data_IF_306785664981
#
_entry.id   IF_306785664981
#
_cell.length_a   1.000
_cell.length_b   1.000
_cell.length_c   1.000
_cell.angle_alpha   90.00
_cell.angle_beta   90.00
_cell.angle_gamma   90.00
#
_symmetry.space_group_name_H-M   'P 1'
#
loop_
_entity.id
_entity.type
_entity.pdbx_description
1 polymer ?
#
# COMPACT_ATOMS: atom_id res chain seq x y z
N UNK A 1 -18.90 38.64 24.67
CA UNK A 1 -17.98 39.42 24.16
C UNK A 1 -17.84 38.64 22.75
N UNK A 2 -17.76 39.93 21.87
CA UNK A 2 -17.61 39.37 20.05
C UNK A 2 -16.44 39.28 19.82
N UNK A 3 -15.73 37.92 19.38
CA UNK A 3 -14.36 38.22 19.06
C UNK A 3 -14.37 38.91 17.86
N UNK A 4 -13.23 39.91 17.67
CA UNK A 4 -13.35 40.52 16.59
C UNK A 4 -12.53 39.32 15.49
N UNK A 5 -12.90 39.96 14.13
CA UNK A 5 -12.19 38.53 13.15
C UNK A 5 -10.80 39.35 12.61
N UNK A 6 -10.22 40.48 13.76
CA UNK A 6 -8.23 40.71 13.84
C UNK A 6 -7.83 40.73 14.37
N UNK A 7 -8.34 39.67 15.87
CA UNK A 7 -7.36 39.63 16.99
C UNK A 7 -5.98 38.76 16.47
N UNK A 8 -5.09 39.74 17.06
CA UNK A 8 -3.72 39.13 16.76
C UNK A 8 -3.64 38.09 17.55
N UNK A 9 -3.61 37.31 16.42
CA UNK A 9 -2.55 36.06 17.28
C UNK A 9 -1.08 35.80 17.46
N UNK A 10 -0.65 34.61 18.55
CA UNK A 10 0.93 34.38 18.49
C UNK A 10 1.07 32.81 19.23
N UNK A 11 2.13 32.75 18.49
CA UNK A 11 2.48 31.57 18.68
C UNK A 11 2.64 30.79 20.55
N UNK A 12 2.06 29.78 20.33
CA UNK A 12 2.40 29.62 21.94
C UNK A 12 3.56 28.88 22.43
N UNK A 13 4.30 28.56 21.12
CA UNK A 13 5.86 27.97 21.25
C UNK A 13 6.76 29.00 21.01
N UNK A 14 7.18 30.11 20.40
CA UNK A 14 7.74 30.91 20.51
C UNK A 14 7.65 32.15 20.26
N UNK A 15 5.98 32.53 20.65
CA UNK A 15 5.77 33.93 21.15
C UNK A 15 5.44 34.90 19.75
N UNK A 16 6.03 34.39 18.41
CA UNK A 16 5.99 34.73 17.70
C UNK A 16 4.40 35.56 17.11
N UNK A 17 3.96 36.76 16.40
CA UNK A 17 3.19 36.55 15.85
C UNK A 17 2.40 36.48 14.68
N UNK A 18 1.29 35.69 14.65
CA UNK A 18 1.07 34.61 13.34
C UNK A 18 -0.17 35.68 12.38
N UNK A 19 0.69 35.77 11.34
CA UNK A 19 0.49 36.22 10.16
C UNK A 19 -1.09 35.93 9.85
N UNK A 20 -1.71 36.40 8.79
CA UNK A 20 -3.59 36.40 8.43
C UNK A 20 -3.80 34.49 8.44
N UNK A 21 -3.08 34.11 7.67
CA UNK A 21 -3.10 32.65 6.97
C UNK A 21 -2.21 31.41 7.81
N UNK A 22 -1.47 32.10 8.62
CA UNK A 22 -0.11 31.48 9.49
C UNK A 22 -1.05 30.35 10.74
N UNK A 23 -1.97 30.79 11.12
CA UNK A 23 -2.02 29.91 12.33
C UNK A 23 -2.65 28.45 12.02
N UNK A 24 -2.01 27.72 12.86
CA UNK A 24 -1.84 26.10 13.10
C UNK A 24 -2.59 25.63 14.37
N UNK A 25 -3.86 26.16 13.91
CA UNK A 25 -5.03 25.97 15.25
C UNK A 25 -4.90 24.20 15.69
N UNK A 26 -4.70 24.44 17.57
CA UNK A 26 -4.86 23.39 18.53
C UNK A 26 -5.96 23.08 18.84
N UNK A 27 -6.22 22.57 19.97
CA UNK A 27 -7.32 21.86 20.73
C UNK A 27 -7.23 23.60 21.06
N UNK A 28 -6.63 24.02 22.21
CA UNK A 28 -6.32 24.68 23.12
C UNK A 28 -5.47 25.79 23.40
N UNK A 29 -4.97 26.12 21.56
CA UNK A 29 -3.52 26.98 21.82
C UNK A 29 -3.72 27.48 20.01
N UNK A 30 -2.60 28.01 19.35
CA UNK A 30 -2.26 28.62 18.27
C UNK A 30 -0.89 28.22 18.07
N UNK A 31 -0.36 27.72 17.01
CA UNK A 31 1.01 27.09 16.53
C UNK A 31 1.23 28.22 15.13
N UNK A 32 2.59 28.78 14.72
CA UNK A 32 2.73 29.09 13.61
C UNK A 32 3.36 28.10 12.81
N UNK A 33 3.90 28.18 11.34
CA UNK A 33 3.79 27.82 10.26
C UNK A 33 5.09 27.28 10.78
N UNK A 34 5.97 27.90 11.08
CA UNK A 34 7.51 27.50 11.32
C UNK A 34 7.84 26.48 12.94
N UNK A 35 6.56 26.46 13.84
CA UNK A 35 6.95 25.94 14.98
C UNK A 35 6.27 24.50 13.76
N UNK A 36 5.27 24.64 13.57
CA UNK A 36 4.51 23.67 13.25
C UNK A 36 5.61 22.46 12.01
N UNK A 37 5.88 23.52 11.23
CA UNK A 37 7.35 22.37 10.33
C UNK A 37 7.98 21.65 11.24
N UNK A 38 7.87 21.98 11.96
CA UNK A 38 9.16 21.30 13.28
C UNK A 38 8.67 19.41 13.41
N UNK A 39 7.20 19.81 13.65
CA UNK A 39 6.55 17.99 13.85
C UNK A 39 7.03 17.28 12.77
N UNK A 40 6.63 15.82 13.49
CA UNK A 40 6.77 15.12 12.55
C UNK A 40 5.63 15.28 11.55
N UNK A 41 6.07 14.43 9.96
CA UNK A 41 5.58 14.96 8.70
C UNK A 41 4.20 13.40 9.03
N UNK A 42 4.51 12.77 9.95
CA UNK A 42 3.48 11.51 10.23
C UNK A 42 2.40 12.00 11.28
N UNK A 43 2.40 12.61 11.40
CA UNK A 43 1.18 13.25 12.80
C UNK A 43 0.53 14.29 12.10
N UNK A 44 -0.73 13.93 12.46
CA UNK A 44 -1.82 14.30 11.36
C UNK A 44 -2.77 15.08 12.78
N UNK A 45 -2.53 14.27 14.01
CA UNK A 45 -3.60 15.04 15.24
C UNK A 45 -3.05 16.58 15.50
N UNK A 46 -2.58 17.06 15.46
CA UNK A 46 -1.99 18.45 15.57
C UNK A 46 -3.33 19.26 16.37
N UNK A 47 -4.50 18.99 15.21
CA UNK A 47 -5.51 19.88 15.59
C UNK A 47 -6.40 19.75 16.50
N UNK A 48 -6.44 18.25 17.17
CA UNK A 48 -6.53 17.56 18.34
C UNK A 48 -6.24 17.47 19.71
N UNK A 49 -4.59 18.07 19.18
CA UNK A 49 -3.73 18.04 20.55
C UNK A 49 -3.49 19.30 21.09
N UNK A 50 -3.34 19.45 22.30
CA UNK A 50 -2.90 20.10 23.60
C UNK A 50 -2.05 20.64 22.95
N UNK A 51 -1.28 21.57 23.48
CA UNK A 51 -0.17 22.38 24.23
C UNK A 51 0.78 21.75 24.47
N UNK A 52 0.61 20.88 25.91
CA UNK A 52 1.32 19.85 26.71
C UNK A 52 1.85 19.01 25.36
N UNK A 53 0.72 18.18 24.59
CA UNK A 53 1.55 17.20 23.71
C UNK A 53 1.79 17.46 22.95
N UNK A 54 1.82 18.59 22.06
CA UNK A 54 2.39 19.26 21.11
C UNK A 54 4.23 19.46 21.66
N UNK A 55 4.55 20.45 22.54
CA UNK A 55 5.13 20.87 23.07
C UNK A 55 6.08 18.90 23.88
N UNK A 56 5.80 17.73 23.71
CA UNK A 56 6.69 16.46 23.98
C UNK A 56 7.01 15.68 22.77
N UNK A 57 6.14 16.45 21.86
CA UNK A 57 6.54 16.33 20.30
C UNK A 57 7.45 16.74 19.81
N UNK A 58 7.34 17.78 19.83
CA UNK A 58 8.56 19.48 19.40
C UNK A 58 10.35 18.66 20.18
N UNK A 59 9.81 18.14 21.86
CA UNK A 59 11.46 17.63 22.75
C UNK A 59 11.22 16.81 22.00
N UNK A 60 10.79 15.21 21.72
CA UNK A 60 11.01 14.56 20.46
C UNK A 60 12.04 14.67 19.57
N UNK A 61 11.36 15.53 18.44
CA UNK A 61 11.79 16.26 17.09
C UNK A 61 13.63 16.59 17.51
N UNK A 62 13.50 17.23 18.85
CA UNK A 62 14.79 17.64 19.07
C UNK A 62 15.48 16.32 19.18
N UNK A 63 15.35 15.59 20.43
CA UNK A 63 15.93 14.24 20.79
C UNK A 63 16.39 13.47 19.34
N UNK A 64 15.36 13.62 18.46
CA UNK A 64 15.46 12.65 17.05
C UNK A 64 17.12 13.07 16.09
N UNK A 65 17.08 14.89 16.63
CA UNK A 65 18.48 14.90 15.65
C UNK A 65 20.13 13.95 16.28
N UNK A 66 19.91 13.85 17.39
CA UNK A 66 20.98 12.84 18.00
C UNK A 66 21.03 11.11 16.81
N UNK A 67 19.70 10.57 17.00
CA UNK A 67 19.42 9.86 16.24
C UNK A 67 19.78 9.64 15.14
N UNK A 68 19.24 10.43 14.28
CA UNK A 68 19.81 10.95 12.94
C UNK A 68 21.15 11.12 12.52
N UNK A 69 21.85 11.77 12.97
CA UNK A 69 23.39 11.76 13.41
C UNK A 69 23.96 10.78 13.62
N UNK A 70 23.44 9.70 14.25
CA UNK A 70 23.95 8.60 14.86
C UNK A 70 23.79 7.49 13.40
N UNK A 71 23.02 7.36 12.52
CA UNK A 71 22.09 6.60 11.55
C UNK A 71 23.19 6.56 10.42
N UNK A 72 23.24 5.27 10.05
CA UNK A 72 24.13 4.94 9.08
C UNK A 72 22.93 4.01 8.13
N UNK A 73 22.87 4.42 6.96
CA UNK A 73 22.34 3.59 5.74
C UNK A 73 22.76 2.88 5.56
N UNK A 74 22.93 1.50 5.67
CA UNK A 74 23.21 0.28 5.48
C UNK A 74 22.69 -0.37 4.04
N UNK A 75 20.93 -0.20 4.20
CA UNK A 75 20.15 -0.33 2.55
C UNK A 75 19.35 0.66 2.33
N UNK A 76 18.99 1.08 0.90
CA UNK A 76 18.23 2.16 0.56
C UNK A 76 17.24 1.38 -0.65
N UNK A 77 15.66 1.52 -0.01
CA UNK A 77 15.03 1.33 -0.65
C UNK A 77 13.88 2.20 -1.27
N UNK A 78 13.20 2.08 -2.77
CA UNK A 78 12.59 3.03 -2.84
C UNK A 78 13.66 4.44 -4.11
N UNK A 79 12.88 5.14 -4.73
CA UNK A 79 13.48 5.89 -5.75
C UNK A 79 13.34 7.52 -5.22
N UNK A 80 12.25 7.65 -5.32
CA UNK A 80 11.71 9.04 -4.91
C UNK A 80 11.56 9.62 -3.46
N UNK A 81 10.56 8.89 -2.83
CA UNK A 81 10.50 8.58 -1.09
C UNK A 81 11.26 6.71 -0.66
N UNK A 82 11.96 7.51 -0.02
CA UNK A 82 13.42 6.13 0.28
C UNK A 82 13.17 5.50 1.79
N UNK A 83 12.70 4.80 1.71
CA UNK A 83 13.08 3.66 2.75
C UNK A 83 14.85 3.48 3.04
N UNK A 84 15.33 3.79 4.48
CA UNK A 84 16.57 4.13 4.80
C UNK A 84 16.51 3.24 5.99
N UNK A 85 17.74 1.73 5.86
CA UNK A 85 17.75 1.25 7.38
C UNK A 85 19.61 1.14 7.40
N UNK A 86 19.20 1.22 9.19
CA UNK A 86 20.52 0.52 9.36
C UNK A 86 20.49 -0.54 9.93
N UNK A 87 20.63 -1.79 9.75
CA UNK A 87 20.44 -3.22 10.18
C UNK A 87 21.24 -3.58 11.33
N UNK A 88 22.54 -2.62 11.50
CA UNK A 88 23.16 -2.98 12.51
C UNK A 88 23.08 -2.25 13.80
N UNK A 89 21.46 -1.50 13.48
CA UNK A 89 21.22 -0.80 15.14
C UNK A 89 19.71 -1.04 14.90
N UNK A 90 19.38 -1.70 13.56
CA UNK A 90 17.77 -2.50 13.65
C UNK A 90 17.12 -0.74 13.91
N UNK A 91 17.70 0.16 13.21
CA UNK A 91 16.65 1.21 12.91
C UNK A 91 16.13 1.13 11.34
N UNK A 92 15.18 2.35 11.25
CA UNK A 92 14.96 2.62 9.86
C UNK A 92 14.32 4.13 10.16
N UNK A 93 14.22 4.97 8.83
CA UNK A 93 13.65 6.40 8.37
C UNK A 93 13.21 5.96 7.01
N UNK A 94 12.22 6.96 6.79
CA UNK A 94 11.56 7.21 5.64
C UNK A 94 11.51 8.62 5.24
N UNK A 95 11.98 8.63 3.98
CA UNK A 95 12.25 10.32 3.90
C UNK A 95 12.29 10.53 2.13
N UNK A 96 12.48 11.61 1.45
CA UNK A 96 12.37 12.11 0.63
C UNK A 96 13.88 13.26 0.53
N UNK A 97 14.36 13.58 1.46
CA UNK A 97 15.14 14.44 1.80
C UNK A 97 16.30 13.87 1.56
N UNK A 98 17.28 14.82 0.69
CA UNK A 98 19.03 14.30 0.44
C UNK A 98 19.70 14.67 1.97
N UNK A 99 19.02 16.00 2.57
CA UNK A 99 19.69 16.03 3.62
C UNK A 99 19.38 16.15 5.14
N UNK A 100 19.35 14.81 5.49
CA UNK A 100 18.79 14.04 6.69
C UNK A 100 19.15 15.29 8.15
N UNK A 101 19.88 15.78 7.91
CA UNK A 101 20.48 16.77 9.51
C UNK A 101 19.50 17.31 9.38
N UNK A 102 19.01 18.56 8.23
CA UNK A 102 18.33 19.53 8.65
C UNK A 102 16.72 19.29 8.03
N UNK A 103 16.57 17.92 7.70
CA UNK A 103 15.20 17.64 7.47
C UNK A 103 14.49 16.82 8.50
N UNK A 104 15.80 16.20 9.17
CA UNK A 104 15.18 15.78 10.34
C UNK A 104 14.45 14.65 10.57
N UNK A 105 14.25 13.61 9.65
CA UNK A 105 13.40 12.17 9.30
C UNK A 105 13.24 11.65 10.90
N UNK A 106 11.83 10.99 11.18
CA UNK A 106 11.45 10.63 12.06
C UNK A 106 12.64 8.67 12.41
N UNK A 107 13.44 8.69 13.31
CA UNK A 107 14.11 7.41 12.96
C UNK A 107 13.79 6.28 14.13
N UNK A 108 13.12 5.53 13.45
CA UNK A 108 12.13 4.06 14.31
C UNK A 108 13.47 2.83 14.74
N UNK A 109 13.14 2.31 15.80
CA UNK A 109 13.42 1.19 15.84
C UNK A 109 12.52 0.24 15.00
N UNK A 110 13.41 -1.50 14.59
CA UNK A 110 12.31 -2.17 14.32
C UNK A 110 11.45 -2.82 14.41
N UNK A 111 11.55 -2.75 16.36
CA UNK A 111 10.73 -3.57 17.57
C UNK A 111 9.25 -2.56 17.39
N UNK A 112 9.51 -1.34 16.74
CA UNK A 112 8.10 -0.04 16.46
C UNK A 112 7.79 -0.69 15.47
N UNK A 113 7.68 -1.62 14.50
CA UNK A 113 6.76 -1.98 13.40
C UNK A 113 5.68 -3.25 13.54
N UNK A 114 4.55 -2.69 13.25
CA UNK A 114 3.17 -3.59 13.58
C UNK A 114 3.27 -4.10 12.44
N UNK A 115 3.43 -3.53 11.13
CA UNK A 115 2.39 -4.11 9.74
C UNK A 115 3.19 -3.45 8.84
N UNK A 116 3.19 -3.67 7.57
CA UNK A 116 3.01 -3.20 5.92
C UNK A 116 2.01 -3.85 5.22
N UNK A 117 1.54 -2.24 4.37
CA UNK A 117 0.79 -2.82 3.31
C UNK A 117 0.70 -2.28 2.16
N UNK A 118 1.38 -2.58 0.67
CA UNK A 118 1.22 -1.98 -0.18
C UNK A 118 0.24 -1.95 -0.87
N UNK A 119 -0.45 -0.51 -1.08
CA UNK A 119 -1.93 -0.27 -1.81
C UNK A 119 -1.49 0.41 -3.00
N UNK A 120 -2.58 -0.32 -4.17
CA UNK A 120 -2.61 -0.05 -5.29
C UNK A 120 -3.62 0.92 -5.75
N UNK A 121 -3.58 2.21 -5.88
CA UNK A 121 -5.20 2.29 -6.27
C UNK A 121 -5.37 2.28 -7.89
N UNK A 122 -6.31 2.37 -8.30
CA UNK A 122 -6.21 1.99 -9.72
C UNK A 122 -7.48 3.43 -9.99
N UNK A 123 -7.21 4.36 -11.31
CA UNK A 123 -7.85 5.28 -11.49
C UNK A 123 -8.11 4.90 -13.16
N UNK A 124 -9.63 4.91 -13.55
CA UNK A 124 -9.75 4.83 -15.44
C UNK A 124 -10.08 5.95 -15.47
N UNK A 125 -9.89 6.39 -17.19
CA UNK A 125 -10.33 7.68 -17.55
C UNK A 125 -10.81 7.22 -19.17
N UNK A 126 -11.92 7.66 -19.53
CA UNK A 126 -12.68 7.26 -21.12
C UNK A 126 -11.60 8.16 -21.64
N UNK A 127 -10.99 7.84 -22.92
CA UNK A 127 -10.88 8.40 -24.10
C UNK A 127 -11.65 8.82 -24.74
N UNK A 128 -11.78 10.48 -25.18
CA UNK A 128 -12.44 10.94 -26.29
C UNK A 128 -11.85 11.12 -27.58
N UNK A 129 -12.72 11.10 -28.29
CA UNK A 129 -12.15 12.36 -29.76
C UNK A 129 -13.28 13.10 -30.12
N UNK A 130 -12.56 13.52 -31.42
CA UNK A 130 -13.21 14.87 -31.69
C UNK A 130 -13.83 14.45 -32.88
N UNK A 131 -15.46 14.45 -32.57
CA UNK A 131 -16.00 14.23 -34.60
C UNK A 131 -15.90 15.31 -35.52
N UNK A 132 -16.49 15.11 -36.27
CA UNK A 132 -16.48 16.56 -37.54
C UNK A 132 -16.86 17.47 -36.96
N UNK A 133 -17.99 17.43 -36.19
CA UNK A 133 -18.44 19.00 -35.79
C UNK A 133 -18.06 19.41 -34.55
N UNK A 134 -16.50 18.75 -34.26
CA UNK A 134 -15.94 19.66 -33.02
C UNK A 134 -16.17 19.34 -31.79
N UNK A 135 -17.57 18.14 -31.41
CA UNK A 135 -17.63 17.65 -30.00
C UNK A 135 -16.86 16.54 -29.67
N UNK A 136 -16.32 16.23 -28.46
CA UNK A 136 -16.17 15.64 -27.90
C UNK A 136 -17.12 14.24 -27.76
N UNK A 137 -16.85 12.85 -28.50
CA UNK A 137 -17.53 11.62 -27.90
C UNK A 137 -17.30 10.71 -28.03
N UNK A 138 -17.32 9.17 -27.06
CA UNK A 138 -16.95 7.83 -27.11
C UNK A 138 -16.51 7.71 -28.54
N UNK A 139 -14.98 7.15 -28.19
CA UNK A 139 -14.51 5.68 -28.82
C UNK A 139 -16.05 4.40 -29.26
N UNK A 140 -15.99 3.74 -30.15
CA UNK A 140 -16.58 2.88 -30.12
C UNK A 140 -16.04 1.35 -30.65
N UNK A 141 -15.87 0.69 -30.25
CA UNK A 141 -16.09 0.50 -28.26
C UNK A 141 -14.88 1.46 -28.16
N UNK A 142 -15.81 2.01 -26.44
CA UNK A 142 -15.25 2.62 -25.68
C UNK A 142 -13.47 2.05 -25.09
N UNK A 143 -12.84 3.20 -25.29
CA UNK A 143 -11.33 3.25 -25.08
C UNK A 143 -11.10 3.56 -23.30
N UNK A 144 -9.99 3.32 -22.58
CA UNK A 144 -9.94 3.79 -21.56
C UNK A 144 -8.55 3.46 -21.47
N UNK A 145 -8.15 4.92 -20.74
CA UNK A 145 -6.65 5.22 -20.27
C UNK A 145 -7.06 4.52 -18.57
N UNK A 146 -5.80 3.71 -18.20
CA UNK A 146 -5.63 3.30 -16.58
C UNK A 146 -4.43 3.98 -16.02
N UNK A 147 -4.32 4.38 -15.21
CA UNK A 147 -3.37 5.06 -14.30
C UNK A 147 -3.47 4.59 -12.83
N UNK A 148 -2.20 4.06 -12.14
CA UNK A 148 -2.15 3.65 -10.90
C UNK A 148 -1.09 4.45 -10.30
N UNK A 149 -1.80 4.48 -9.16
CA UNK A 149 -0.61 5.13 -7.50
C UNK A 149 -0.46 4.22 -6.13
N UNK A 150 1.13 4.58 -6.44
CA UNK A 150 0.92 3.63 -5.88
C UNK A 150 1.83 3.43 -4.20
N UNK A 151 1.03 3.07 -2.79
CA UNK A 151 1.81 3.69 -1.89
C UNK A 151 2.20 2.81 -1.02
N UNK A 152 2.77 2.77 -0.37
CA UNK A 152 3.27 1.97 1.42
C UNK A 152 2.87 2.30 2.47
N UNK A 153 2.35 1.76 3.14
CA UNK A 153 2.15 1.91 4.69
C UNK A 153 2.28 1.04 5.10
N UNK A 154 3.21 1.91 6.75
CA UNK A 154 3.95 0.80 7.52
C UNK A 154 3.30 1.62 8.63
N UNK A 155 2.87 0.32 9.32
CA UNK A 155 2.06 0.40 10.79
C UNK A 155 3.14 0.26 12.14
N UNK A 156 3.23 1.28 12.80
CA UNK A 156 4.39 1.26 13.99
C UNK A 156 2.77 1.56 14.95
N UNK A 157 3.86 1.01 16.27
CA UNK A 157 4.21 1.68 17.84
C UNK A 157 4.54 2.67 17.91
N UNK A 158 4.26 4.37 17.79
CA UNK A 158 4.64 5.26 17.84
C UNK A 158 3.79 6.15 19.13
N UNK A 159 4.59 7.13 20.04
CA UNK A 159 3.43 8.24 20.64
C UNK A 159 2.86 8.88 19.88
N UNK A 160 3.12 9.68 18.93
CA UNK A 160 2.52 10.60 17.70
C UNK A 160 2.05 10.72 16.79
N UNK A 161 1.80 9.30 16.35
CA UNK A 161 1.49 8.47 14.97
C UNK A 161 1.71 6.65 14.79
N UNK A 162 0.65 6.39 14.24
CA UNK A 162 0.74 4.79 13.98
C UNK A 162 1.04 4.52 13.02
N UNK A 163 1.05 5.28 11.21
CA UNK A 163 1.52 5.49 9.97
C UNK A 163 2.06 6.22 9.63
N UNK A 164 2.63 5.53 9.04
CA UNK A 164 3.88 5.79 7.89
C UNK A 164 3.31 5.48 6.52
N UNK A 165 2.75 6.48 5.83
CA UNK A 165 1.52 6.11 4.45
C UNK A 165 2.84 7.34 3.61
N UNK A 166 3.37 6.68 2.36
CA UNK A 166 4.07 7.66 1.09
C UNK A 166 3.83 6.60 0.01
N UNK A 167 3.98 7.65 -0.99
CA UNK A 167 3.91 6.87 -2.94
C UNK A 167 5.20 6.45 -3.08
N UNK A 168 5.17 5.36 -3.70
CA UNK A 168 6.55 5.11 -4.12
C UNK A 168 7.16 5.42 -5.76
N UNK A 169 5.77 6.30 -6.57
CA UNK A 169 6.17 6.62 -7.86
C UNK A 169 5.69 8.18 -7.47
N UNK A 170 6.36 9.52 -8.50
CA UNK A 170 6.41 10.84 -8.34
C UNK A 170 5.09 11.07 -9.25
N UNK A 171 3.90 10.81 -8.59
CA UNK A 171 2.52 10.65 -9.46
C UNK A 171 2.33 9.36 -10.27
N UNK A 172 0.99 9.33 -10.83
CA UNK A 172 0.29 8.23 -11.35
C UNK A 172 1.28 7.47 -12.25
N UNK A 173 1.25 6.60 -12.64
CA UNK A 173 1.71 5.28 -13.27
C UNK A 173 0.57 5.32 -14.32
N UNK A 174 1.12 5.74 -15.58
CA UNK A 174 0.00 5.53 -16.64
C UNK A 174 0.02 4.02 -17.62
N UNK A 175 -0.71 3.40 -17.99
CA UNK A 175 -0.36 1.63 -18.57
C UNK A 175 -0.73 2.01 -19.94
N UNK A 176 -2.24 2.87 -20.02
CA UNK A 176 -3.24 2.57 -21.51
C UNK A 176 -3.89 1.93 -21.58
N UNK A 177 -3.56 0.42 -20.73
CA UNK A 177 -4.14 -0.47 -20.93
C UNK A 177 -4.09 -1.53 -19.36
N UNK A 178 -5.03 -1.93 -18.98
CA UNK A 178 -5.28 -2.45 -18.02
C UNK A 178 -3.79 -3.85 -17.63
N UNK A 179 -3.26 -3.68 -16.87
CA UNK A 179 -1.88 -4.81 -16.63
C UNK A 179 -3.04 -6.24 -15.81
N UNK A 180 -2.42 -7.45 -16.41
CA UNK A 180 -2.88 -8.41 -16.00
C UNK A 180 -3.09 -8.41 -14.33
N UNK A 181 -4.20 -9.06 -13.96
CA UNK A 181 -4.58 -9.35 -12.40
C UNK A 181 -3.15 -10.10 -11.72
N UNK A 182 -2.52 -9.51 -11.58
CA UNK A 182 -1.42 -10.61 -9.98
C UNK A 182 -2.04 -11.32 -9.23
N UNK A 183 -2.32 -12.35 -9.71
CA UNK A 183 -2.73 -13.37 -8.06
C UNK A 183 -2.03 -13.04 -7.22
N UNK A 184 -2.38 -12.75 -5.85
CA UNK A 184 -1.86 -12.80 -5.07
C UNK A 184 -1.24 -13.74 -4.48
N UNK A 185 -0.31 -13.55 -3.90
CA UNK A 185 1.16 -15.00 -3.66
C UNK A 185 1.60 -15.64 -4.40
N UNK A 186 1.48 -15.22 -6.13
CA UNK A 186 2.03 -16.04 -7.31
C UNK A 186 3.62 -14.74 -7.25
N UNK A 187 4.28 -15.08 -6.30
CA UNK A 187 5.71 -14.22 -6.28
C UNK A 187 6.68 -15.10 -7.39
N UNK A 188 6.26 -15.61 -8.44
CA UNK A 188 6.88 -15.97 -9.96
C UNK A 188 6.41 -14.87 -10.84
N UNK A 189 6.82 -13.50 -10.77
CA UNK A 189 6.63 -12.34 -11.64
C UNK A 189 7.36 -12.98 -13.45
N UNK A 190 6.95 -13.83 -14.33
CA UNK A 190 7.09 -13.70 -15.47
C UNK A 190 6.65 -12.85 -15.86
N UNK A 191 7.50 -11.85 -15.94
CA UNK A 191 7.03 -10.21 -16.73
C UNK A 191 7.81 -10.80 -18.03
N UNK A 192 6.90 -11.66 -18.51
CA UNK A 192 6.85 -11.85 -19.78
C UNK A 192 6.38 -9.77 -20.66
N UNK A 193 7.77 -9.16 -20.44
CA UNK A 193 8.14 -7.94 -20.86
C UNK A 193 7.30 -7.86 -22.45
N UNK A 194 5.68 -7.59 -22.48
CA UNK A 194 5.31 -7.17 -23.55
C UNK A 194 5.91 -5.85 -23.90
N UNK A 195 5.98 -5.37 -25.15
CA UNK A 195 6.48 -4.60 -25.28
C UNK A 195 6.06 -3.06 -25.42
N UNK A 196 5.28 -3.16 -24.02
CA UNK A 196 4.61 -1.84 -23.26
C UNK A 196 5.25 -0.65 -22.41
N UNK A 197 6.13 -0.14 -22.55
CA UNK A 197 7.10 0.17 -21.46
C UNK A 197 6.79 1.11 -20.57
N UNK A 198 5.24 1.16 -20.50
CA UNK A 198 4.08 1.95 -19.69
C UNK A 198 3.71 0.55 -18.71
N UNK A 199 3.54 -1.02 -19.28
CA UNK A 199 3.39 -1.88 -18.00
C UNK A 199 4.88 -2.19 -17.47
N UNK A 200 5.71 -1.75 -18.00
CA UNK A 200 7.25 -1.99 -17.33
C UNK A 200 7.27 -1.21 -16.01
N UNK A 201 7.00 0.04 -16.54
CA UNK A 201 6.48 0.64 -15.28
C UNK A 201 5.95 0.42 -13.81
N UNK A 202 4.47 0.00 -14.37
CA UNK A 202 3.29 -0.59 -12.98
C UNK A 202 4.25 -1.74 -12.38
N UNK A 203 4.80 -2.56 -13.35
CA UNK A 203 5.42 -3.83 -12.35
C UNK A 203 6.53 -3.18 -11.69
N UNK A 204 7.66 -2.71 -11.79
CA UNK A 204 8.88 -2.03 -11.28
C UNK A 204 8.42 -1.83 -9.72
N UNK A 205 7.11 -0.55 -10.21
CA UNK A 205 6.73 0.12 -8.82
C UNK A 205 6.17 -1.06 -8.13
N UNK A 206 5.20 -2.02 -8.41
CA UNK A 206 4.05 -3.42 -7.86
C UNK A 206 5.71 -4.18 -6.84
N UNK A 207 6.73 -4.50 -7.97
CA UNK A 207 8.13 -5.19 -7.35
C UNK A 207 8.85 -4.50 -6.38
N UNK A 208 9.15 -3.28 -6.32
CA UNK A 208 9.67 -2.18 -5.44
C UNK A 208 9.08 -2.77 -4.22
N UNK A 209 7.48 -2.29 -4.48
CA UNK A 209 6.51 -2.45 -3.23
C UNK A 209 6.76 -4.04 -2.68
N UNK A 210 6.35 -4.54 -3.12
CA UNK A 210 6.62 -6.06 -2.81
C UNK A 210 7.90 -6.14 -2.15
N UNK A 211 9.09 -5.27 -2.40
CA UNK A 211 10.37 -6.00 -1.68
C UNK A 211 10.07 -4.86 -0.39
N UNK A 212 9.80 -3.89 -0.58
CA UNK A 212 9.95 -2.77 0.55
C UNK A 212 9.05 -3.22 1.72
N UNK A 213 7.66 -4.01 2.06
CA UNK A 213 6.96 -5.05 2.25
C UNK A 213 7.32 -6.14 2.90
N UNK A 214 7.99 -6.91 2.01
CA UNK A 214 8.84 -8.27 2.47
C UNK A 214 10.18 -7.34 3.24
N UNK A 215 10.87 -6.72 3.05
CA UNK A 215 11.49 -6.08 4.08
C UNK A 215 11.19 -5.93 5.53
N UNK A 216 10.08 -4.55 5.84
CA UNK A 216 9.36 -3.77 6.65
C UNK A 216 8.47 -5.57 7.46
N UNK A 217 8.31 -6.44 6.92
CA UNK A 217 7.53 -7.07 7.68
C UNK A 217 8.47 -8.61 8.17
N UNK A 218 9.99 -8.31 7.75
CA UNK A 218 10.85 -9.11 8.45
C UNK A 218 11.55 -8.09 9.64
N UNK A 219 11.30 -6.99 9.72
CA UNK A 219 11.86 -6.49 10.78
C UNK A 219 11.08 -6.50 12.22
N UNK A 220 9.89 -7.00 12.09
CA UNK A 220 9.26 -7.38 13.25
C UNK A 220 9.61 -8.89 13.96
N UNK A 221 10.50 -9.56 12.99
CA UNK A 221 11.10 -10.86 13.02
C UNK A 221 12.59 -10.41 13.73
N UNK A 222 12.90 -9.42 14.05
CA UNK A 222 14.68 -8.91 14.44
C UNK A 222 15.44 -9.03 13.15
N UNK A 223 14.95 -9.40 11.79
CA UNK A 223 15.52 -9.20 10.71
C UNK A 223 15.45 -10.43 10.34
N UNK A 224 15.29 -11.42 10.94
CA UNK A 224 15.53 -12.66 10.37
C UNK A 224 14.43 -13.11 9.38
N UNK A 225 14.51 -13.64 8.00
CA UNK A 225 13.37 -14.22 7.26
C UNK A 225 12.23 -14.35 7.96
N UNK A 226 11.12 -14.43 7.07
CA UNK A 226 9.87 -14.77 7.91
C UNK A 226 10.07 -15.97 7.94
N UNK A 227 9.80 -17.16 9.16
CA UNK A 227 8.94 -18.46 9.15
C UNK A 227 8.27 -18.90 8.31
N UNK A 228 8.65 -19.62 7.31
CA UNK A 228 7.85 -20.45 6.11
C UNK A 228 6.97 -20.82 6.85
N UNK A 229 5.55 -20.29 6.08
CA UNK A 229 4.51 -21.23 6.83
C UNK A 229 4.53 -22.58 6.62
N UNK A 230 4.99 -23.27 8.05
CA UNK A 230 5.24 -25.02 7.59
C UNK A 230 3.86 -25.20 6.58
N UNK A 231 4.52 -26.55 5.64
CA UNK A 231 3.15 -26.39 4.64
C UNK A 231 1.97 -27.06 5.03
N UNK A 232 1.09 -26.77 5.69
CA UNK A 232 0.02 -27.35 5.72
C UNK A 232 -0.29 -28.76 5.81
N UNK A 233 -0.09 -29.67 6.83
CA UNK A 233 -0.36 -31.05 6.21
C UNK A 233 -1.12 -31.06 5.12
N UNK A 234 -0.73 -32.03 3.96
CA UNK A 234 -2.24 -32.08 2.80
C UNK A 234 -2.93 -32.80 3.33
N UNK A 235 -4.18 -32.25 4.07
CA UNK A 235 -5.48 -33.03 4.25
C UNK A 235 -5.53 -34.92 4.05
N UNK A 236 -5.10 -35.27 5.07
CA UNK A 236 -4.64 -36.66 4.97
C UNK A 236 -5.76 -37.17 4.01
N UNK A 237 -5.28 -38.25 2.87
CA UNK A 237 -6.79 -38.31 1.94
C UNK A 237 -7.98 -38.77 3.03
N UNK A 238 -8.83 -38.60 2.71
CA UNK A 238 -9.81 -38.55 3.69
C UNK A 238 -10.37 -39.94 3.11
N UNK A 239 -10.68 -41.27 4.27
CA UNK A 239 -10.50 -42.38 3.85
C UNK A 239 -11.85 -42.31 2.88
N UNK A 240 -11.77 -43.00 1.38
CA UNK A 240 -12.73 -42.93 0.73
C UNK A 240 -14.37 -43.46 1.38
N UNK A 241 -15.19 -42.78 0.91
CA UNK A 241 -16.36 -43.24 1.88
C UNK A 241 -16.63 -44.90 1.63
N UNK A 242 -16.42 -45.84 2.21
CA UNK A 242 -16.84 -47.07 2.39
C UNK A 242 -18.83 -47.01 1.60
N UNK A 243 -19.27 -46.17 0.51
CA UNK A 243 -20.63 -46.91 -0.34
C UNK A 243 -20.74 -47.42 -1.54
N UNK A 244 -20.73 -48.53 -1.53
CA UNK A 244 -21.45 -49.41 -2.40
C UNK A 244 -22.62 -48.53 -3.06
N UNK A 245 -22.27 -47.52 -3.99
CA UNK A 245 -24.10 -47.25 -4.26
C UNK A 245 -24.31 -48.63 -5.12
N UNK A 246 -25.04 -49.21 -5.16
CA UNK A 246 -25.53 -50.12 -5.73
C UNK A 246 -26.29 -49.35 -7.37
N UNK A 247 -25.80 -49.66 -8.28
CA UNK A 247 -25.79 -49.69 -9.55
C UNK A 247 -25.68 -48.87 -10.38
N UNK A 248 -24.53 -48.44 -10.29
CA UNK A 248 -23.88 -47.53 -11.48
C UNK A 248 -22.67 -47.90 -11.98
N UNK A 249 -22.88 -48.45 -13.48
CA UNK A 249 -21.77 -48.57 -14.18
C UNK A 249 -20.43 -47.81 -14.73
N UNK A 250 -19.47 -48.21 -13.66
CA UNK A 250 -18.05 -47.16 -14.05
C UNK A 250 -18.11 -46.77 -15.27
N UNK A 251 -18.08 -47.53 -16.22
CA UNK A 251 -17.78 -47.63 -17.59
C UNK A 251 -18.48 -46.47 -18.03
N UNK A 252 -19.90 -45.70 -17.70
CA UNK A 252 -21.06 -44.74 -18.11
C UNK A 252 -20.47 -43.44 -17.98
N UNK A 253 -19.23 -43.08 -17.23
CA UNK A 253 -18.78 -41.75 -16.72
C UNK A 253 -17.86 -40.97 -18.31
N UNK A 254 -18.80 -39.69 -18.24
CA UNK A 254 -17.68 -39.00 -19.43
C UNK A 254 -17.76 -37.53 -19.00
N UNK A 255 -16.64 -37.19 -19.63
CA UNK A 255 -15.87 -35.83 -19.20
C UNK A 255 -16.74 -34.64 -19.76
N UNK A 256 -17.43 -33.86 -19.09
CA UNK A 256 -18.28 -32.65 -19.39
C UNK A 256 -17.90 -32.29 -20.86
N UNK A 257 -18.07 -31.33 -21.59
CA UNK A 257 -17.27 -30.36 -22.36
C UNK A 257 -17.43 -29.29 -21.99
N UNK A 258 -18.28 -28.66 -20.99
CA UNK A 258 -18.65 -27.37 -20.89
C UNK A 258 -18.14 -27.32 -19.42
N UNK A 259 -18.08 -28.46 -18.63
CA UNK A 259 -17.48 -27.83 -17.17
C UNK A 259 -15.98 -28.10 -17.36
N UNK A 260 -15.92 -29.43 -17.67
CA UNK A 260 -14.81 -30.55 -17.67
C UNK A 260 -14.84 -31.48 -16.48
N UNK A 261 -15.73 -31.66 -15.92
CA UNK A 261 -15.89 -32.37 -14.46
C UNK A 261 -16.36 -34.07 -15.13
N UNK A 262 -15.65 -34.94 -14.71
CA UNK A 262 -16.29 -36.28 -14.77
C UNK A 262 -17.62 -36.50 -14.29
N UNK A 263 -18.56 -36.93 -15.22
CA UNK A 263 -19.92 -37.02 -14.62
C UNK A 263 -20.86 -38.01 -15.72
N UNK A 264 -21.86 -38.87 -14.58
CA UNK A 264 -22.83 -39.79 -16.14
C UNK A 264 -23.99 -38.74 -16.12
N UNK A 265 -23.90 -38.52 -17.33
CA UNK A 265 -24.84 -38.08 -17.70
C UNK A 265 -26.83 -38.40 -17.01
N UNK A 266 -27.27 -37.81 -16.90
CA UNK A 266 -29.04 -38.09 -16.62
C UNK A 266 -29.78 -38.80 -18.02
N UNK A 267 -30.77 -38.95 -17.17
CA UNK A 267 -31.52 -39.81 -17.94
C UNK A 267 -32.20 -38.62 -19.31
N UNK A 268 -31.67 -37.61 -19.31
CA UNK A 268 -31.90 -36.38 -20.44
C UNK A 268 -30.75 -36.41 -20.94
N UNK A 269 -29.60 -36.64 -20.68
CA UNK A 269 -28.29 -36.44 -21.49
C UNK A 269 -27.29 -35.01 -20.75
N UNK A 270 -27.67 -35.02 -19.17
CA UNK A 270 -27.19 -33.97 -19.11
C UNK A 270 -25.98 -34.06 -17.76
N UNK A 271 -25.27 -33.24 -17.79
CA UNK A 271 -24.40 -33.12 -16.80
C UNK A 271 -24.70 -32.74 -15.65
N UNK A 272 -24.47 -33.72 -14.28
CA UNK A 272 -24.88 -33.29 -12.97
C UNK A 272 -24.73 -32.42 -12.74
N UNK A 273 -23.53 -31.57 -12.62
CA UNK A 273 -22.64 -30.38 -12.25
C UNK A 273 -22.95 -29.38 -13.01
N UNK A 274 -23.49 -28.63 -14.37
CA UNK A 274 -23.14 -27.69 -14.97
C UNK A 274 -25.12 -27.78 -15.68
N UNK A 275 -25.62 -28.70 -15.90
CA UNK A 275 -26.90 -29.09 -16.52
C UNK A 275 -26.86 -28.91 -17.90
N UNK A 276 -25.18 -28.83 -18.59
CA UNK A 276 -25.30 -29.00 -20.07
C UNK A 276 -25.37 -30.44 -20.54
N UNK A 277 -25.52 -30.03 -22.17
CA UNK A 277 -25.65 -31.63 -22.70
C UNK A 277 -24.71 -32.55 -22.80
N UNK A 278 -24.94 -33.30 -21.96
CA UNK A 278 -23.60 -34.19 -22.98
C UNK A 278 -23.42 -35.51 -23.57
N UNK A 279 -23.75 -35.28 -25.00
CA UNK A 279 -24.06 -35.84 -26.30
C UNK A 279 -22.60 -36.75 -26.21
N UNK A 280 -22.75 -38.20 -26.18
CA UNK A 280 -21.82 -39.62 -26.25
C UNK A 280 -21.05 -39.11 -27.90
#
# INVERSE_FOLDING_TARGET
MVMGLFDKKYCDFCGEKIGLLGNKKLEDGNMCKDCASKLSPWFNERRHSTKVEIQEQLEYREANKARVAAFHTTRSLGKYTKLLLDENRQQFMVTSASNLAFANPDVLDYSQVTGCDLEVDESRHELRQTNDEGKQVSYDPPRYEYSYDFHVSILVNHPFFDKIRYSLSNGYVKTGERPDAVVPGSWQLNVSTTGNPRLNDYYNYLSLGSEIKACVDSMRYGGQPMPVPEPVPSPEPIPAPDSELPGVDPSAAVVCPWCGSLTVPDEKGCCQFCCGTVNS
#
